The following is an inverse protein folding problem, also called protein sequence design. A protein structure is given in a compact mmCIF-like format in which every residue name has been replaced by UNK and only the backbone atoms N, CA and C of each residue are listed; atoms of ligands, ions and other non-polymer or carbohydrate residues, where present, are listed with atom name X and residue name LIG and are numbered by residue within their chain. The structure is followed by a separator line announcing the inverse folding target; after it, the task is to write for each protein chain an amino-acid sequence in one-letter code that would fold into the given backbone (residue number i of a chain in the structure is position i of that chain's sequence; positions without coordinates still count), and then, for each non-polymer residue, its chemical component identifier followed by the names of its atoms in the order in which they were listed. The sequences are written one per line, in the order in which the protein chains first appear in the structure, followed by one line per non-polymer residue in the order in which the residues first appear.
data_IF_228409218226
#
_entry.id   IF_228409218226
#
_cell.length_a   1.000
_cell.length_b   1.000
_cell.length_c   1.000
_cell.angle_alpha   90.00
_cell.angle_beta   90.00
_cell.angle_gamma   90.00
#
_symmetry.space_group_name_H-M   'P 1'
#
loop_
_entity.id
_entity.type
_entity.pdbx_description
1 polymer ?
#
# COMPACT_ATOMS: atom_id res chain seq x y z
N UNK A 1 10.72 -19.39 12.08
CA UNK A 1 10.47 -20.72 12.03
C UNK A 1 9.72 -21.05 13.13
N UNK A 2 10.50 -22.02 14.08
CA UNK A 2 10.41 -22.47 15.58
C UNK A 2 9.22 -21.98 16.23
N UNK A 3 9.10 -20.53 16.16
CA UNK A 3 8.32 -19.84 16.83
C UNK A 3 6.92 -20.07 16.15
N UNK A 4 6.66 -19.46 14.78
CA UNK A 4 5.84 -19.15 14.12
C UNK A 4 5.33 -20.69 14.29
N UNK A 5 5.85 -21.84 14.33
CA UNK A 5 4.98 -23.41 13.94
C UNK A 5 4.30 -23.75 15.46
N UNK A 6 5.07 -23.48 16.56
CA UNK A 6 5.13 -23.08 17.87
C UNK A 6 3.76 -22.45 18.03
N UNK A 7 3.11 -21.04 17.58
CA UNK A 7 2.20 -20.66 18.01
C UNK A 7 0.95 -20.86 17.34
N UNK A 8 1.03 -21.67 16.09
CA UNK A 8 0.47 -21.79 15.22
C UNK A 8 -0.80 -23.66 15.71
N UNK A 9 0.63 -24.34 16.34
CA UNK A 9 0.09 -25.17 17.24
C UNK A 9 -0.09 -25.33 18.55
N UNK A 10 -0.19 -24.25 18.93
CA UNK A 10 -0.88 -23.51 20.10
C UNK A 10 -2.11 -23.20 20.13
N UNK A 11 -2.22 -22.44 18.89
CA UNK A 11 -4.22 -22.23 18.19
C UNK A 11 -5.10 -23.20 17.64
N UNK A 12 -4.62 -24.02 17.19
CA UNK A 12 -5.39 -25.17 16.29
C UNK A 12 -5.04 -26.45 16.92
N UNK A 13 -4.19 -26.77 17.92
CA UNK A 13 -4.12 -27.99 18.41
C UNK A 13 -2.95 -28.98 17.50
N UNK A 14 -2.82 -28.24 16.84
CA UNK A 14 -1.70 -29.66 15.34
C UNK A 14 -0.87 -28.74 15.09
N UNK A 15 0.52 -29.21 15.05
CA UNK A 15 0.95 -28.85 13.73
C UNK A 15 0.94 -27.90 12.29
N UNK A 16 1.65 -27.46 12.04
CA UNK A 16 1.10 -27.07 10.72
C UNK A 16 1.54 -27.62 9.35
N UNK A 17 0.64 -27.89 8.42
CA UNK A 17 1.03 -28.01 7.14
C UNK A 17 2.09 -27.25 6.05
N UNK A 18 3.28 -27.85 5.45
CA UNK A 18 4.05 -26.84 4.90
C UNK A 18 2.99 -25.24 4.27
N UNK A 19 1.64 -26.14 3.31
CA UNK A 19 0.97 -24.64 2.70
C UNK A 19 0.94 -23.76 3.43
N UNK A 20 0.27 -24.38 4.88
CA UNK A 20 -0.33 -23.23 5.86
C UNK A 20 0.78 -22.18 6.28
N UNK A 21 2.35 -22.74 6.76
CA UNK A 21 3.21 -22.32 6.88
C UNK A 21 3.86 -21.37 6.21
N UNK A 22 3.46 -21.82 4.77
CA UNK A 22 3.99 -20.49 3.71
C UNK A 22 3.16 -19.70 3.22
N UNK A 23 1.69 -19.90 3.81
CA UNK A 23 0.39 -19.07 3.90
C UNK A 23 0.77 -17.79 4.72
N UNK A 24 1.08 -17.99 6.01
CA UNK A 24 1.24 -17.07 7.13
C UNK A 24 2.31 -16.20 6.62
N UNK A 25 3.40 -16.84 6.28
CA UNK A 25 4.69 -16.09 5.74
C UNK A 25 4.37 -15.29 4.25
N UNK A 26 3.74 -15.56 3.43
CA UNK A 26 2.95 -14.79 2.14
C UNK A 26 2.11 -13.64 2.66
N UNK A 27 1.39 -13.87 3.89
CA UNK A 27 0.60 -12.68 4.46
C UNK A 27 1.15 -11.85 5.21
N UNK A 28 2.32 -12.15 6.09
CA UNK A 28 3.10 -11.64 6.93
C UNK A 28 4.10 -10.78 5.90
N UNK A 29 4.33 -11.11 4.52
CA UNK A 29 5.70 -10.35 3.92
C UNK A 29 5.26 -8.84 3.75
N UNK A 30 3.89 -8.14 3.97
CA UNK A 30 3.73 -6.81 3.92
C UNK A 30 4.47 -6.26 4.90
N UNK A 31 5.23 -5.72 4.62
CA UNK A 31 6.80 -4.47 5.46
C UNK A 31 8.02 -5.16 4.66
N UNK A 32 8.46 -6.11 4.92
CA UNK A 32 9.88 -6.44 4.05
C UNK A 32 9.36 -6.42 2.54
N UNK A 33 8.26 -7.10 2.26
CA UNK A 33 8.30 -6.59 0.67
C UNK A 33 6.82 -5.82 0.53
N UNK A 34 6.76 -5.53 -1.18
CA UNK A 34 5.79 -3.84 -0.53
C UNK A 34 4.65 -4.42 -1.42
N UNK A 35 4.36 -5.80 -1.12
CA UNK A 35 2.90 -6.75 -1.42
C UNK A 35 2.80 -7.93 -0.40
N UNK A 36 1.80 -8.61 -0.50
CA UNK A 36 1.65 -10.14 0.23
C UNK A 36 2.16 -10.58 -0.87
N UNK A 37 2.70 -12.26 -0.66
CA UNK A 37 3.12 -12.92 -2.12
C UNK A 37 2.38 -14.37 -1.63
N UNK A 38 2.63 -15.14 -2.83
CA UNK A 38 2.70 -16.83 -2.79
C UNK A 38 3.91 -17.78 -2.82
N UNK A 39 4.28 -18.20 -1.42
CA UNK A 39 5.52 -18.90 -1.67
C UNK A 39 4.83 -20.47 -2.38
N UNK A 40 5.83 -21.09 -3.06
CA UNK A 40 5.80 -21.88 -3.76
C UNK A 40 7.05 -23.22 -3.63
N UNK A 41 6.70 -24.24 -2.95
CA UNK A 41 7.70 -25.36 -2.42
C UNK A 41 7.87 -26.48 -3.35
N UNK A 42 9.54 -26.44 -3.92
CA UNK A 42 9.80 -27.39 -4.56
C UNK A 42 10.60 -28.82 -3.57
N UNK A 43 10.00 -30.20 -3.68
CA UNK A 43 10.60 -30.50 -2.49
C UNK A 43 11.70 -31.26 -3.13
N UNK A 44 12.52 -32.57 -2.21
CA UNK A 44 13.31 -33.53 -3.25
C UNK A 44 12.81 -34.02 -4.52
N UNK A 45 13.95 -34.48 -5.04
CA UNK A 45 13.52 -34.84 -6.68
C UNK A 45 12.95 -33.34 -7.61
N UNK A 46 12.59 -32.47 -7.47
CA UNK A 46 12.46 -31.17 -8.25
C UNK A 46 10.35 -31.11 -8.25
N UNK A 47 9.89 -32.06 -7.47
CA UNK A 47 8.37 -32.20 -7.07
C UNK A 47 7.60 -30.92 -6.74
N UNK A 48 7.08 -30.35 -7.38
CA UNK A 48 6.05 -29.09 -7.01
C UNK A 48 5.07 -29.69 -5.18
N UNK A 49 5.33 -28.95 -4.27
CA UNK A 49 4.57 -29.31 -2.99
C UNK A 49 3.33 -29.35 -3.58
N UNK A 50 2.02 -30.30 -3.24
CA UNK A 50 0.87 -29.97 -2.99
C UNK A 50 -0.01 -30.30 -2.07
N UNK A 51 -0.48 -29.11 -1.17
CA UNK A 51 -0.82 -29.47 0.67
C UNK A 51 -2.49 -29.28 0.42
N UNK A 52 -2.86 -29.76 1.67
CA UNK A 52 -4.13 -30.10 1.72
C UNK A 52 -5.01 -29.19 1.02
N UNK A 53 -6.53 -29.13 1.05
CA UNK A 53 -6.91 -28.18 0.09
C UNK A 53 -8.15 -26.96 1.16
N UNK A 54 -8.02 -27.42 2.85
CA UNK A 54 -8.12 -26.78 3.66
C UNK A 54 -7.00 -26.40 4.33
N UNK A 55 -7.21 -25.17 5.09
CA UNK A 55 -6.61 -24.38 5.82
C UNK A 55 -7.06 -24.09 7.25
N UNK A 56 -6.30 -24.25 8.35
CA UNK A 56 -6.40 -23.38 9.18
C UNK A 56 -6.28 -21.90 9.35
N UNK A 57 -5.44 -21.20 9.07
CA UNK A 57 -4.69 -20.03 8.67
C UNK A 57 -5.62 -18.81 8.91
N UNK A 58 -6.94 -19.01 8.13
CA UNK A 58 -7.97 -17.72 8.86
C UNK A 58 -8.91 -18.02 10.15
N UNK A 59 -8.40 -19.08 10.93
CA UNK A 59 -8.55 -18.85 12.35
C UNK A 59 -7.72 -18.27 13.20
N UNK A 60 -6.69 -18.15 12.51
CA UNK A 60 -5.53 -17.84 13.44
C UNK A 60 -5.56 -16.45 14.03
N UNK A 61 -5.06 -16.14 15.09
CA UNK A 61 -5.15 -14.35 15.52
C UNK A 61 -4.26 -14.02 15.04
N UNK A 62 -4.13 -12.55 15.19
CA UNK A 62 -2.59 -11.71 15.09
C UNK A 62 -1.37 -11.82 15.34
N UNK A 63 -1.19 -12.45 16.63
CA UNK A 63 0.19 -13.04 17.27
C UNK A 63 1.19 -13.94 16.29
N UNK A 64 0.39 -14.58 15.63
CA UNK A 64 1.85 -15.94 14.64
C UNK A 64 1.52 -15.10 13.36
N UNK A 65 1.22 -13.82 12.69
CA UNK A 65 1.21 -13.05 12.07
C UNK A 65 2.73 -12.37 12.13
N UNK A 66 2.38 -11.18 13.15
CA UNK A 66 3.60 -10.38 13.86
C UNK A 66 4.79 -11.48 13.84
N UNK A 67 4.77 -12.71 14.10
CA UNK A 67 6.33 -13.33 14.69
C UNK A 67 6.37 -13.79 13.51
N UNK A 68 5.84 -14.02 12.38
CA UNK A 68 5.78 -14.12 10.76
C UNK A 68 6.65 -13.45 10.10
N UNK A 69 6.34 -12.15 10.32
CA UNK A 69 6.90 -10.56 10.26
C UNK A 69 8.26 -10.28 10.57
N UNK A 70 8.65 -10.31 11.67
CA UNK A 70 9.73 -10.27 12.79
C UNK A 70 10.79 -11.10 12.13
N UNK A 71 10.40 -12.73 11.62
CA UNK A 71 11.12 -13.63 11.11
C UNK A 71 11.69 -13.04 9.63
N UNK A 72 10.37 -12.40 8.64
CA UNK A 72 11.11 -12.15 7.38
C UNK A 72 11.85 -10.69 7.48
N UNK A 73 11.42 -10.15 8.25
CA UNK A 73 12.39 -8.56 8.46
C UNK A 73 13.48 -8.87 9.26
N UNK A 74 13.88 -10.29 10.08
CA UNK A 74 15.05 -10.36 10.15
C UNK A 74 15.81 -10.77 9.22
N UNK A 75 15.52 -12.17 8.58
CA UNK A 75 15.89 -12.54 7.03
C UNK A 75 16.09 -11.61 5.66
N UNK A 76 15.26 -10.55 5.84
CA UNK A 76 15.09 -9.46 4.73
C UNK A 76 16.36 -8.38 5.53
N UNK A 77 16.55 -8.39 6.39
CA UNK A 77 17.91 -7.15 7.05
C UNK A 77 19.61 -8.09 6.30
N UNK A 78 19.31 -8.99 6.13
CA UNK A 78 20.76 -9.42 6.27
C UNK A 78 21.23 -9.59 4.75
N UNK A 79 20.18 -9.21 3.52
CA UNK A 79 20.61 -9.06 2.65
C UNK A 79 20.89 -7.43 1.79
N UNK A 80 20.77 -7.86 0.21
CA UNK A 80 20.62 -6.40 -0.88
C UNK A 80 19.42 -5.64 -0.21
N UNK A 81 19.34 -4.74 0.06
CA UNK A 81 17.65 -3.74 -0.61
C UNK A 81 18.09 -3.27 -1.87
N UNK A 82 17.18 -2.97 -2.27
CA UNK A 82 16.31 -2.37 -3.35
C UNK A 82 16.53 -1.09 -2.69
N UNK A 83 16.73 0.46 -3.90
CA UNK A 83 17.25 1.83 -3.05
C UNK A 83 16.00 1.90 -2.68
N UNK A 84 14.74 1.79 -2.53
CA UNK A 84 13.39 1.67 -1.61
C UNK A 84 13.55 1.68 -0.37
N UNK A 85 14.75 0.36 -0.11
CA UNK A 85 14.59 -0.05 1.23
C UNK A 85 14.14 -1.31 1.17
N UNK A 86 13.14 -1.98 -0.10
CA UNK A 86 12.21 -3.25 0.08
C UNK A 86 13.78 -4.58 -0.17
N UNK A 87 13.18 -5.42 0.15
CA UNK A 87 14.04 -6.90 0.40
C UNK A 87 13.80 -7.20 -1.04
N UNK A 88 15.04 -7.66 -2.02
CA UNK A 88 14.25 -8.68 -3.11
C UNK A 88 13.58 -10.21 -2.42
N UNK A 89 12.58 -10.06 -3.15
CA UNK A 89 11.55 -11.12 -3.74
C UNK A 89 12.71 -12.93 -3.26
N UNK A 90 13.39 -12.86 -4.61
CA UNK A 90 14.00 -13.94 -4.65
C UNK A 90 14.60 -14.29 -3.74
N UNK A 91 16.15 -13.37 -3.60
CA UNK A 91 16.78 -13.76 -2.18
C UNK A 91 16.07 -13.76 -1.29
N UNK A 92 14.72 -13.24 -0.45
CA UNK A 92 14.04 -13.47 0.76
C UNK A 92 13.52 -14.75 0.29
N UNK A 93 13.12 -15.52 -0.79
CA UNK A 93 12.97 -17.16 -0.76
C UNK A 93 13.50 -17.83 -0.76
N UNK A 94 15.12 -17.68 -1.46
CA UNK A 94 16.21 -18.73 -0.73
C UNK A 94 16.79 -18.49 0.27
N UNK A 95 16.48 -17.11 1.51
CA UNK A 95 16.97 -17.37 2.73
C UNK A 95 16.11 -18.48 3.40
N UNK A 96 14.52 -17.73 3.15
CA UNK A 96 13.51 -18.70 4.00
C UNK A 96 14.13 -20.28 3.46
N UNK A 97 14.22 -20.68 2.40
CA UNK A 97 14.72 -21.90 2.01
C UNK A 97 16.01 -22.57 3.10
N UNK A 98 16.91 -22.05 3.00
CA UNK A 98 18.03 -22.10 3.84
C UNK A 98 17.92 -22.34 5.47
N UNK A 99 16.64 -20.96 5.67
CA UNK A 99 16.04 -20.91 7.13
C UNK A 99 15.28 -22.30 7.30
N UNK A 100 14.14 -22.64 6.75
CA UNK A 100 13.57 -23.89 6.63
C UNK A 100 14.15 -25.74 6.67
N UNK A 101 15.43 -25.62 5.86
CA UNK A 101 16.11 -26.39 5.81
C UNK A 101 16.94 -26.93 7.06
N UNK A 102 17.63 -25.43 7.61
CA UNK A 102 18.24 -25.39 8.62
C UNK A 102 17.21 -25.88 10.13
N UNK A 103 15.99 -25.53 10.20
CA UNK A 103 15.06 -25.61 11.28
C UNK A 103 14.96 -27.38 11.22
N UNK A 104 14.87 -27.79 9.87
CA UNK A 104 14.71 -29.09 10.13
C UNK A 104 13.81 -29.80 10.77
N UNK A 105 12.61 -28.89 11.30
CA UNK A 105 11.41 -29.36 11.80
C UNK A 105 10.41 -30.32 11.21
N UNK A 106 9.87 -31.13 11.66
CA UNK A 106 8.58 -31.71 11.19
C UNK A 106 7.34 -30.77 11.29
N UNK A 107 6.78 -30.98 9.97
CA UNK A 107 5.60 -30.06 9.57
C UNK A 107 4.81 -31.49 9.67
N UNK A 108 3.39 -31.31 9.36
CA UNK A 108 2.05 -31.87 9.64
C UNK A 108 2.32 -32.71 8.65
N UNK A 109 3.05 -32.56 7.13
CA UNK A 109 2.71 -34.01 6.22
C UNK A 109 4.19 -33.58 5.63
N UNK A 110 5.03 -32.92 5.66
CA UNK A 110 6.51 -33.12 5.21
C UNK A 110 7.47 -32.80 6.35
N UNK A 111 8.68 -33.32 5.87
CA UNK A 111 9.41 -32.75 7.23
C UNK A 111 10.36 -31.44 6.47
N UNK A 112 10.18 -30.61 7.36
CA UNK A 112 10.84 -29.27 6.25
C UNK A 112 12.47 -29.33 5.54
N UNK A 113 13.25 -29.75 5.75
CA UNK A 113 14.63 -30.54 5.08
C UNK A 113 14.35 -31.17 3.98
N UNK A 114 12.78 -31.40 3.52
CA UNK A 114 13.17 -31.86 2.13
C UNK A 114 12.46 -31.07 1.45
N UNK A 115 12.12 -29.58 1.89
CA UNK A 115 11.92 -28.75 0.51
C UNK A 115 13.83 -28.02 0.17
N UNK A 116 13.42 -28.33 -1.47
CA UNK A 116 14.79 -27.61 -1.88
C UNK A 116 15.02 -26.16 -2.21
N UNK A 117 13.83 -26.03 -2.62
CA UNK A 117 13.70 -24.64 -2.91
C UNK A 117 12.36 -24.01 -2.77
N UNK A 118 11.91 -22.60 -2.31
CA UNK A 118 11.12 -21.89 -2.53
C UNK A 118 10.85 -20.45 -3.78
N UNK A 119 10.05 -21.09 -4.07
CA UNK A 119 9.31 -19.85 -5.48
C UNK A 119 8.61 -18.54 -5.06
N UNK A 120 8.72 -17.55 -5.13
CA UNK A 120 7.62 -16.26 -4.76
C UNK A 120 7.20 -15.92 -5.92
N UNK A 121 5.55 -15.42 -5.88
CA UNK A 121 4.86 -14.88 -6.63
C UNK A 121 4.25 -14.05 -6.33
N UNK A 122 5.02 -12.78 -6.56
CA UNK A 122 4.37 -11.49 -6.33
C UNK A 122 3.66 -10.76 -6.86
N UNK A 123 2.78 -10.46 -6.68
CA UNK A 123 1.49 -10.01 -7.54
C UNK A 123 1.87 -9.17 -8.00
N UNK A 124 1.79 -9.14 -9.65
CA UNK A 124 2.07 -8.17 -10.57
C UNK A 124 1.54 -6.81 -10.18
N UNK A 125 2.58 -6.03 -9.76
CA UNK A 125 2.45 -4.51 -9.43
C UNK A 125 1.17 -3.79 -10.35
N UNK A 126 0.35 -3.70 -10.02
CA UNK A 126 -0.23 -2.61 -10.82
C UNK A 126 -0.94 -1.52 -10.60
N UNK A 127 0.36 -0.85 -11.66
CA UNK A 127 0.42 0.59 -11.28
C UNK A 127 -1.14 1.19 -12.11
N UNK A 128 -1.26 2.30 -11.05
CA UNK A 128 -3.01 3.17 -11.49
C UNK A 128 -3.03 3.35 -12.85
N UNK A 129 -3.81 3.74 -13.90
CA UNK A 129 -4.41 4.17 -14.63
C UNK A 129 -5.34 4.92 -14.35
N UNK A 130 -5.38 6.14 -15.26
CA UNK A 130 -5.76 7.32 -15.55
C UNK A 130 -7.73 6.68 -15.41
N UNK A 131 -8.37 7.00 -14.38
CA UNK A 131 -9.83 6.57 -15.00
C UNK A 131 -10.12 5.50 -13.73
N UNK A 132 -8.96 4.86 -13.66
CA UNK A 132 -9.05 3.81 -12.42
C UNK A 132 -9.68 4.65 -11.52
N UNK A 133 -10.71 3.74 -10.40
CA UNK A 133 -11.44 3.83 -9.23
C UNK A 133 -10.75 3.21 -8.07
N UNK A 134 -9.88 3.68 -6.95
CA UNK A 134 -9.70 3.21 -5.87
C UNK A 134 -10.82 2.88 -4.86
N UNK A 135 -10.52 1.88 -4.17
CA UNK A 135 -11.33 1.80 -2.32
C UNK A 135 -9.85 1.64 -1.80
N UNK A 136 -9.64 3.09 -0.77
CA UNK A 136 -9.27 3.43 0.36
C UNK A 136 -9.70 2.99 1.69
N UNK A 137 -8.85 2.16 2.62
CA UNK A 137 -9.59 1.94 3.69
C UNK A 137 -9.83 2.90 4.88
N UNK A 138 -11.08 3.26 5.23
CA UNK A 138 -11.21 4.11 6.46
C UNK A 138 -11.21 3.48 8.15
N UNK A 139 -10.76 4.49 8.49
CA UNK A 139 -10.72 3.41 9.78
C UNK A 139 -11.93 3.35 10.92
N UNK A 140 -12.89 3.84 10.27
CA UNK A 140 -14.11 3.51 11.03
C UNK A 140 -14.69 2.48 10.12
N UNK A 141 -14.42 1.99 9.41
CA UNK A 141 -14.47 0.51 8.67
C UNK A 141 -15.38 0.92 7.46
N UNK A 142 -15.11 0.17 6.12
CA UNK A 142 -15.64 0.88 4.75
C UNK A 142 -14.56 1.46 3.83
N UNK A 143 -14.76 1.89 3.03
CA UNK A 143 -13.94 2.34 2.52
C UNK A 143 -14.09 3.90 1.73
N UNK A 144 -12.91 4.75 1.41
CA UNK A 144 -13.55 5.91 0.82
C UNK A 144 -13.20 5.72 -0.48
N UNK A 145 -13.34 6.98 -1.44
CA UNK A 145 -13.76 6.42 -3.12
C UNK A 145 -12.80 7.55 -3.59
N UNK A 146 -11.96 6.98 -4.66
CA UNK A 146 -10.83 8.33 -5.24
C UNK A 146 -10.96 7.57 -6.69
N UNK A 147 -10.92 8.53 -7.64
CA UNK A 147 -10.32 8.32 -9.05
C UNK A 147 -9.26 8.87 -9.59
N UNK A 148 -8.46 8.37 -10.33
CA UNK A 148 -7.06 8.50 -10.91
C UNK A 148 -6.92 9.34 -11.95
N UNK A 149 -7.37 10.91 -11.61
CA UNK A 149 -7.18 11.67 -12.34
C UNK A 149 -5.69 11.84 -13.50
N UNK A 150 -4.81 11.98 -12.81
CA UNK A 150 -3.20 12.30 -13.74
C UNK A 150 -2.23 11.53 -12.87
N UNK A 151 -1.17 10.92 -13.88
CA UNK A 151 -0.27 10.78 -13.05
C UNK A 151 1.18 11.54 -13.84
N UNK A 152 1.91 11.96 -13.39
CA UNK A 152 3.00 12.87 -13.62
C UNK A 152 3.99 13.11 -12.66
N UNK A 153 4.86 13.93 -12.78
CA UNK A 153 6.05 14.02 -12.15
C UNK A 153 5.78 14.42 -10.47
N UNK A 154 4.52 14.91 -10.37
CA UNK A 154 4.20 15.36 -8.86
C UNK A 154 3.85 13.56 -7.94
N UNK A 155 3.56 13.15 -8.94
CA UNK A 155 3.50 11.28 -8.79
C UNK A 155 1.82 10.98 -8.94
N UNK A 156 0.92 10.48 -8.29
CA UNK A 156 -0.99 10.31 -9.08
C UNK A 156 -1.38 11.09 -8.34
N UNK A 157 -2.05 12.17 -9.24
CA UNK A 157 -3.39 12.46 -8.87
C UNK A 157 -4.86 11.96 -8.31
N UNK A 158 -5.60 12.60 -7.31
CA UNK A 158 -6.60 11.72 -7.01
C UNK A 158 -7.62 12.56 -6.43
N UNK A 159 -8.65 12.44 -7.49
CA UNK A 159 -9.88 12.95 -7.47
C UNK A 159 -10.40 12.18 -6.15
N UNK A 160 -10.89 12.73 -4.92
CA UNK A 160 -11.47 12.07 -4.24
C UNK A 160 -13.19 12.68 -3.68
N UNK A 161 -14.17 11.06 -3.64
CA UNK A 161 -15.67 11.19 -3.66
C UNK A 161 -16.12 11.76 -2.11
N UNK A 162 -17.10 12.36 -1.81
CA UNK A 162 -17.41 12.40 -0.29
C UNK A 162 -18.19 10.73 -0.26
N UNK A 163 -17.86 10.75 1.36
CA UNK A 163 -18.71 9.76 1.94
C UNK A 163 -17.35 8.81 2.31
N UNK A 164 -18.08 7.36 2.58
CA UNK A 164 -17.63 6.05 2.43
C UNK A 164 -18.39 4.97 2.55
N UNK A 165 -17.86 3.89 1.94
CA UNK A 165 -19.02 2.73 1.07
C UNK A 165 -18.96 1.63 2.05
N UNK A 166 -19.48 0.63 2.53
CA UNK A 166 -19.12 -0.50 2.97
C UNK A 166 -18.72 -1.72 2.16
N UNK A 167 -19.20 -1.58 0.93
CA UNK A 167 -18.34 -2.51 -0.49
C UNK A 167 -18.19 -1.69 -1.30
N UNK A 168 -16.81 -1.74 -1.54
CA UNK A 168 -15.93 -1.24 -2.59
C UNK A 168 -16.56 -1.78 -4.06
N UNK A 169 -17.59 -1.06 -4.68
CA UNK A 169 -17.74 -1.42 -6.45
C UNK A 169 -18.02 -0.33 -7.09
N UNK A 170 -17.64 -0.41 -8.37
CA UNK A 170 -17.56 0.50 -9.07
C UNK A 170 -19.15 1.08 -9.18
N UNK A 171 -19.52 2.51 -9.05
CA UNK A 171 -20.12 2.87 -8.83
C UNK A 171 -20.98 3.09 -10.26
N UNK A 172 -21.78 1.83 -10.81
CA UNK A 172 -22.73 1.85 -12.40
C UNK A 172 -23.92 2.51 -12.13
N UNK A 173 -24.37 2.82 -10.85
CA UNK A 173 -25.89 2.87 -10.37
C UNK A 173 -26.09 4.04 -9.16
N UNK A 174 -24.89 4.35 -8.30
CA UNK A 174 -25.11 5.46 -7.47
C UNK A 174 -25.01 7.13 -7.94
N UNK A 175 -25.88 8.02 -7.40
CA UNK A 175 -26.20 9.53 -7.63
C UNK A 175 -24.15 9.61 -7.69
N UNK A 176 -23.97 10.31 -8.43
CA UNK A 176 -22.71 10.74 -8.84
C UNK A 176 -22.43 11.53 -7.55
N UNK A 177 -21.82 11.58 -7.43
CA UNK A 177 -21.60 11.47 -5.40
C UNK A 177 -20.27 12.99 -5.61
N UNK A 178 -20.59 14.00 -4.82
CA UNK A 178 -20.13 15.01 -5.05
C UNK A 178 -18.90 15.08 -4.55
N UNK A 179 -17.55 15.86 -5.12
CA UNK A 179 -16.11 15.86 -4.85
C UNK A 179 -15.85 16.13 -3.30
N UNK A 180 -15.53 15.38 -2.37
CA UNK A 180 -15.20 15.46 -1.41
C UNK A 180 -14.30 16.85 -1.26
N UNK A 181 -13.37 16.80 -2.24
CA UNK A 181 -12.79 17.90 -2.42
C UNK A 181 -12.59 18.43 -3.82
N UNK A 182 -12.68 19.87 -3.65
CA UNK A 182 -12.67 20.80 -4.98
C UNK A 182 -11.24 20.44 -5.96
N UNK A 183 -9.95 20.22 -5.36
CA UNK A 183 -9.07 20.01 -5.55
C UNK A 183 -8.28 18.64 -5.80
N UNK A 184 -7.39 18.10 -6.91
CA UNK A 184 -6.63 17.07 -6.21
C UNK A 184 -6.17 16.77 -5.21
N UNK A 185 -5.63 15.43 -4.90
CA UNK A 185 -4.56 15.40 -4.21
C UNK A 185 -3.94 14.54 -4.92
N UNK A 186 -2.22 15.11 -4.64
CA UNK A 186 -1.33 14.00 -4.85
C UNK A 186 -0.88 13.21 -3.93
N UNK A 187 -0.01 11.91 -4.52
CA UNK A 187 0.22 11.26 -3.55
C UNK A 187 1.20 9.83 -4.32
N UNK A 188 2.00 9.40 -4.17
CA UNK A 188 2.88 7.98 -4.45
C UNK A 188 1.53 7.45 -4.82
N UNK A 189 2.59 6.05 -5.62
CA UNK A 189 1.42 4.80 -5.91
C UNK A 189 1.50 3.62 -5.19
N UNK A 190 2.33 3.49 -4.33
CA UNK A 190 3.21 2.49 -4.02
C UNK A 190 1.70 2.01 -2.76
N UNK A 191 0.64 2.17 -1.96
CA UNK A 191 -0.32 1.58 -1.57
C UNK A 191 -1.31 0.65 -2.80
N UNK A 192 -1.10 1.67 -4.22
CA UNK A 192 -1.62 1.19 -5.30
C UNK A 192 -1.31 -0.13 -5.76
N UNK A 193 0.05 -0.37 -5.82
CA UNK A 193 1.31 -1.25 -6.25
C UNK A 193 0.76 -2.65 -4.94
N UNK A 194 0.47 -2.44 -4.04
CA UNK A 194 1.05 -3.25 -2.96
C UNK A 194 -0.43 -3.97 -2.55
N UNK A 195 -1.57 -2.85 -3.40
CA UNK A 195 -3.03 -4.08 -3.25
C UNK A 195 -3.69 -3.47 -2.36
N UNK A 196 -2.97 -2.75 -1.07
CA UNK A 196 -3.38 -1.71 0.26
C UNK A 196 -4.40 -1.32 -0.25
N UNK A 197 -4.43 -0.71 -1.52
CA UNK A 197 -5.42 0.36 -1.87
C UNK A 197 -5.69 -0.24 -3.38
N UNK A 198 -7.18 -0.97 -2.98
CA UNK A 198 -8.01 -1.84 -4.30
C UNK A 198 -8.11 -1.33 -5.31
N UNK A 199 -7.97 -1.17 -6.53
CA UNK A 199 -8.64 -0.67 -7.72
C UNK A 199 -10.11 -1.92 -8.00
N UNK A 200 -10.89 -1.22 -7.71
CA UNK A 200 -12.20 -1.49 -7.52
C UNK A 200 -13.08 -1.33 -9.12
N UNK A 201 -12.39 -0.87 -10.00
CA UNK A 201 -13.00 -0.70 -11.35
C UNK A 201 -12.45 0.94 -12.19
N UNK A 202 -12.76 0.96 -12.99
CA UNK A 202 -12.53 2.38 -14.17
C UNK A 202 -13.94 2.82 -14.42
N UNK A 203 -13.75 4.22 -14.02
CA UNK A 203 -15.08 5.03 -14.78
C UNK A 203 -14.33 6.58 -15.34
N UNK A 204 -14.41 6.92 -16.59
CA UNK A 204 -13.61 7.93 -17.34
C UNK A 204 -14.84 9.21 -16.67
N UNK A 205 -16.19 8.83 -16.34
CA UNK A 205 -17.16 9.86 -16.32
C UNK A 205 -16.76 10.78 -15.13
N UNK A 206 -16.00 10.23 -13.99
CA UNK A 206 -15.50 11.02 -13.02
C UNK A 206 -14.59 11.68 -12.94
N UNK A 207 -13.79 11.77 -14.09
CA UNK A 207 -12.42 12.69 -14.54
C UNK A 207 -13.31 14.21 -15.03
N UNK A 208 -13.87 14.10 -15.47
CA UNK A 208 -14.88 15.22 -15.73
C UNK A 208 -14.94 16.31 -14.45
N UNK A 209 -15.61 15.72 -13.44
CA UNK A 209 -15.31 16.35 -12.08
C UNK A 209 -14.25 17.26 -11.75
N UNK A 210 -13.10 17.05 -12.15
CA UNK A 210 -12.16 17.40 -11.81
C UNK A 210 -10.96 17.82 -13.06
N UNK A 211 -9.96 18.58 -12.66
CA UNK A 211 -9.16 19.57 -13.54
C UNK A 211 -8.64 18.47 -14.45
N UNK A 212 -8.00 18.38 -16.06
CA UNK A 212 -7.43 17.52 -16.86
C UNK A 212 -5.98 17.17 -16.51
N UNK A 213 -5.57 17.78 -16.32
CA UNK A 213 -4.01 18.68 -15.49
C UNK A 213 -3.62 19.08 -14.44
N UNK A 214 -4.59 18.87 -13.07
CA UNK A 214 -4.20 19.33 -11.58
C UNK A 214 -2.51 20.06 -11.43
N UNK A 215 -2.78 20.93 -11.09
CA UNK A 215 -1.83 22.04 -10.55
C UNK A 215 -1.34 21.76 -9.50
N UNK A 216 -0.59 21.93 -9.12
CA UNK A 216 -0.10 21.91 -7.07
C UNK A 216 0.29 23.12 -7.09
N UNK A 217 -0.58 23.49 -5.99
CA UNK A 217 -0.27 24.95 -5.45
C UNK A 217 0.85 25.44 -4.24
N UNK A 218 1.84 25.98 -4.10
CA UNK A 218 2.87 26.63 -3.26
C UNK A 218 2.32 27.64 -2.40
N UNK A 219 2.34 27.17 -1.14
CA UNK A 219 2.22 28.77 0.16
C UNK A 219 3.64 29.39 -0.54
N UNK A 220 3.26 30.61 0.04
CA UNK A 220 4.52 32.09 0.11
C UNK A 220 5.51 31.08 1.18
N UNK A 221 5.47 30.46 2.38
CA UNK A 221 5.83 30.75 3.08
C UNK A 221 5.86 28.52 3.64
N UNK A 222 6.34 28.30 4.08
CA UNK A 222 7.89 28.78 4.48
C UNK A 222 8.98 29.13 3.07
N UNK A 223 9.76 30.51 2.73
CA UNK A 223 10.26 30.97 1.66
C UNK A 223 11.22 29.62 0.82
N UNK A 224 11.04 29.19 -0.43
CA UNK A 224 12.33 28.38 -0.53
C UNK A 224 13.24 28.80 -1.48
N UNK A 225 14.52 28.42 -1.06
CA UNK A 225 15.47 29.38 -1.65
C UNK A 225 15.68 29.06 -3.07
N UNK A 226 15.73 29.83 -3.60
CA UNK A 226 15.48 30.32 -5.30
C UNK A 226 14.78 30.08 -5.76
N UNK A 227 13.53 29.78 -4.80
CA UNK A 227 12.11 29.99 -5.87
C UNK A 227 11.01 31.77 -5.31
N UNK A 228 10.70 31.75 -6.68
CA UNK A 228 10.21 32.73 -6.37
C UNK A 228 8.33 32.46 -6.33
N UNK A 229 7.88 32.51 -4.76
CA UNK A 229 6.54 32.29 -5.07
C UNK A 229 5.31 33.22 -4.97
N UNK A 230 6.11 34.32 -5.25
CA UNK A 230 5.20 35.70 -5.17
C UNK A 230 4.45 35.53 -3.34
N UNK A 231 3.92 37.34 -3.32
CA UNK A 231 3.16 37.32 -1.91
C UNK A 231 1.89 36.22 -1.80
N UNK A 232 1.77 35.54 -2.80
CA UNK A 232 0.10 34.73 -2.28
C UNK A 232 -0.01 32.97 -2.49
N UNK A 233 1.58 33.00 -3.20
CA UNK A 233 1.38 31.91 -3.71
C UNK A 233 1.69 31.62 -4.91
N UNK A 234 2.13 30.03 -5.86
CA UNK A 234 2.50 29.97 -6.82
C UNK A 234 1.75 28.53 -6.71
N UNK A 235 0.77 28.10 -8.47
CA UNK A 235 0.84 27.16 -9.14
C UNK A 235 1.82 26.41 -10.04
N UNK A 236 2.11 25.37 -9.88
CA UNK A 236 2.88 24.73 -10.73
C UNK A 236 2.37 23.51 -11.69
N UNK A 237 2.37 23.52 -13.05
CA UNK A 237 2.07 22.54 -13.77
C UNK A 237 3.10 21.36 -13.94
N UNK A 238 2.26 20.84 -14.16
CA UNK A 238 3.47 19.01 -14.28
C UNK A 238 4.11 19.11 -15.26
N UNK A 239 4.58 20.30 -16.18
CA UNK A 239 5.50 20.38 -17.27
C UNK A 239 6.74 21.18 -16.24
N UNK A 240 6.87 22.10 -15.13
CA UNK A 240 7.75 22.61 -14.73
C UNK A 240 7.28 24.32 -14.68
N UNK A 241 6.30 24.77 -15.16
CA UNK A 241 5.65 26.02 -15.09
C UNK A 241 5.32 26.58 -13.77
N UNK A 242 5.76 27.71 -13.37
CA UNK A 242 5.26 28.31 -12.48
C UNK A 242 4.24 29.46 -12.92
N UNK A 243 3.64 29.60 -12.05
CA UNK A 243 2.64 31.11 -12.15
C UNK A 243 2.09 31.13 -10.69
N UNK A 244 2.43 32.67 -10.94
CA UNK A 244 2.14 33.34 -9.50
C UNK A 244 0.69 33.23 -9.58
N UNK A 245 0.18 33.38 -8.36
CA UNK A 245 -1.30 33.31 -7.84
C UNK A 245 -1.99 34.37 -7.67
N UNK A 246 -2.95 35.25 -7.76
CA UNK A 246 -3.75 36.34 -7.20
C UNK A 246 -4.52 36.11 -5.85
N UNK A 247 -4.47 36.99 -5.05
CA UNK A 247 -4.92 37.17 -3.56
C UNK A 247 -6.35 36.49 -3.89
N UNK A 248 -7.35 36.43 -4.44
CA UNK A 248 -8.88 35.79 -4.91
C UNK A 248 -8.51 34.60 -5.15
N UNK A 249 -7.46 33.80 -5.63
CA UNK A 249 -7.19 32.75 -6.40
C UNK A 249 -6.37 31.90 -5.42
N UNK A 250 -5.52 32.64 -4.39
CA UNK A 250 -5.10 32.02 -3.51
C UNK A 250 -6.27 31.47 -2.45
N UNK A 251 -7.12 32.46 -2.08
CA UNK A 251 -7.92 32.24 -1.08
C UNK A 251 -9.10 31.63 -1.75
N UNK A 252 -9.68 31.00 -2.32
CA UNK A 252 -10.21 30.54 -3.19
C UNK A 252 -9.83 28.55 -3.07
N UNK A 253 -8.53 28.68 -3.47
CA UNK A 253 -7.63 27.40 -3.12
C UNK A 253 -8.05 26.87 -1.80
N UNK A 254 -7.48 28.10 -0.74
CA UNK A 254 -7.28 27.78 0.65
C UNK A 254 -6.31 27.95 0.92
N UNK A 255 -5.09 28.58 0.19
CA UNK A 255 -3.77 28.65 0.82
C UNK A 255 -3.54 29.46 1.55
N UNK A 256 -4.37 30.40 1.95
CA UNK A 256 -4.08 31.61 2.86
C UNK A 256 -5.20 31.40 3.85
N UNK A 257 -6.07 30.20 4.44
CA UNK A 257 -6.32 29.99 5.22
C UNK A 257 -5.70 28.12 6.16
N UNK A 258 -4.63 27.86 5.14
CA UNK A 258 -4.50 26.61 5.29
C UNK A 258 -5.13 25.50 5.03
N UNK A 259 -6.70 25.87 4.69
CA UNK A 259 -7.42 24.61 4.38
C UNK A 259 -6.98 23.95 3.09
N UNK A 260 -6.04 24.48 2.20
CA UNK A 260 -5.73 23.47 0.98
C UNK A 260 -4.57 22.44 1.52
N UNK A 261 -3.92 21.04 1.44
CA UNK A 261 -3.53 20.36 1.80
C UNK A 261 -3.14 19.19 1.01
N UNK A 262 -1.85 18.94 0.70
CA UNK A 262 -1.20 18.16 -0.01
C UNK A 262 -0.58 16.93 0.81
N UNK A 263 -0.87 15.57 0.51
CA UNK A 263 -0.27 14.61 0.95
C UNK A 263 0.17 13.36 -0.14
N UNK A 264 1.81 13.68 -0.05
CA UNK A 264 3.18 13.05 -0.86
C UNK A 264 2.99 11.23 -0.53
N UNK A 265 1.94 10.99 0.95
CA UNK A 265 2.33 9.73 1.53
C UNK A 265 1.29 9.38 1.56
N UNK A 266 0.97 8.07 1.22
CA UNK A 266 -0.65 7.64 0.87
C UNK A 266 -1.30 7.31 2.46
N UNK A 267 -0.45 6.92 3.25
CA UNK A 267 -1.41 6.94 4.72
C UNK A 267 -1.42 8.28 5.45
N UNK A 268 -0.44 9.39 5.29
CA UNK A 268 -1.12 10.64 5.81
C UNK A 268 -2.37 10.96 4.68
N UNK A 269 -2.88 10.60 3.65
CA UNK A 269 -3.74 10.94 2.91
C UNK A 269 -5.01 9.48 3.28
N UNK A 270 -5.34 8.36 3.84
CA UNK A 270 -5.85 7.53 4.63
C UNK A 270 -6.15 8.88 6.02
N UNK A 271 -5.30 9.55 6.52
CA UNK A 271 -5.51 10.12 7.88
C UNK A 271 -6.43 11.20 7.53
N UNK A 272 -6.22 11.98 6.70
CA UNK A 272 -6.72 12.68 6.11
C UNK A 272 -7.69 12.63 5.67
N UNK A 273 -8.29 11.66 5.41
CA UNK A 273 -9.92 11.42 4.66
C UNK A 273 -10.54 10.79 5.89
N UNK A 274 -10.10 10.43 7.14
CA UNK A 274 -10.34 10.13 7.99
C UNK A 274 -10.79 11.33 8.87
N UNK A 275 -10.14 12.71 8.54
CA UNK A 275 -10.32 13.58 9.33
C UNK A 275 -9.77 13.43 10.60
N UNK A 276 -8.10 12.99 10.80
CA UNK A 276 -7.03 12.66 11.84
C UNK A 276 -6.19 13.67 11.35
N UNK A 277 -6.17 14.76 12.50
CA UNK A 277 -4.51 15.61 12.23
C UNK A 277 -3.71 15.02 12.02
N UNK A 278 -2.60 15.61 10.60
CA UNK A 278 -1.52 15.52 9.90
C UNK A 278 -0.34 15.24 11.47
N UNK A 279 0.23 14.25 11.97
CA UNK A 279 1.65 14.29 12.87
C UNK A 279 2.57 15.64 12.24
N UNK A 280 3.08 15.56 11.42
CA UNK A 280 3.52 16.88 10.85
C UNK A 280 2.98 18.27 11.67
N UNK A 281 2.05 18.45 12.22
CA UNK A 281 1.26 19.75 13.21
C UNK A 281 1.68 20.00 14.45
N UNK A 282 2.98 18.66 15.11
CA UNK A 282 3.25 19.22 16.27
C UNK A 282 4.28 19.37 16.49
N UNK A 283 5.57 19.13 15.50
CA UNK A 283 7.28 19.15 15.43
C UNK A 283 7.19 20.83 15.34
N UNK A 284 6.05 21.90 15.18
CA UNK A 284 6.20 23.62 15.23
C UNK A 284 5.61 24.13 16.52
N UNK A 285 5.61 23.62 17.28
CA UNK A 285 5.19 24.56 18.55
C UNK A 285 6.36 24.86 19.53
#
# INVERSE_FOLDING_TARGET
MAGVAADFAEQVGRRPTLAELLEILGWAALGPLSSRVTFTALMEGGVPYRGPRQSAVGELDDAVFVDASDLLSLLARDGERRDDGIADPNELSSRLTAALQRWGGALADVGAGSVTSLTVDVPRARRPKVGDVLAIPASSGGYHLASVLARNRFGTALGVVEGTVPVPRVIGSLPVPAPARRLPVYTDDRLVVSGAWTVVGHDEALLALFPSDPEIYHSPEPAWPGVDLGEFGAAETASGEMRLLGVEEARAIGLLDGSYQQSFMPEELERLLDGQPSSASEESR
#
